data_IF_305046396898
#
_entry.id   IF_305046396898
#
_cell.length_a   1.000
_cell.length_b   1.000
_cell.length_c   1.000
_cell.angle_alpha   90.00
_cell.angle_beta   90.00
_cell.angle_gamma   90.00
#
_symmetry.space_group_name_H-M   'P 1'
#
loop_
_entity.id
_entity.type
_entity.pdbx_description
1 polymer ?
#
# COMPACT_ATOMS: atom_id res chain seq x y z
N UNK A 1 13.77 23.07 7.03
CA UNK A 1 14.38 21.57 7.64
C UNK A 1 14.69 21.67 8.72
N UNK A 2 15.96 22.25 9.15
CA UNK A 2 16.32 22.67 10.56
C UNK A 2 15.38 22.77 11.74
N UNK A 3 14.81 24.00 11.31
CA UNK A 3 13.23 23.79 12.20
C UNK A 3 12.11 22.78 12.81
N UNK A 4 12.62 22.10 11.66
CA UNK A 4 10.86 20.20 11.57
C UNK A 4 11.91 19.40 12.70
N UNK A 5 13.16 19.38 12.31
CA UNK A 5 14.18 18.81 13.07
C UNK A 5 14.56 19.27 14.25
N UNK A 6 14.27 20.42 14.79
CA UNK A 6 14.38 20.74 16.51
C UNK A 6 13.31 20.79 17.04
N UNK A 7 11.96 21.09 16.26
CA UNK A 7 10.69 20.84 16.68
C UNK A 7 10.50 19.42 17.24
N UNK A 8 10.69 17.94 16.14
CA UNK A 8 11.07 17.12 17.19
C UNK A 8 11.74 16.55 17.70
N UNK A 9 13.02 17.19 18.03
CA UNK A 9 13.78 17.30 19.64
C UNK A 9 12.97 17.50 20.52
N UNK A 10 12.31 18.79 20.47
CA UNK A 10 11.41 19.73 21.63
C UNK A 10 10.44 18.72 21.98
N UNK A 11 10.09 17.95 20.96
CA UNK A 11 8.83 17.21 20.80
C UNK A 11 8.93 15.94 21.98
N UNK A 12 10.08 15.39 21.38
CA UNK A 12 11.09 14.27 22.19
C UNK A 12 11.26 14.43 23.42
N UNK A 13 11.59 15.72 23.65
CA UNK A 13 12.22 15.85 25.35
C UNK A 13 10.79 16.68 26.16
N UNK A 14 9.54 16.34 25.64
CA UNK A 14 8.76 17.84 26.48
C UNK A 14 7.55 17.25 26.43
N UNK A 15 7.02 16.42 25.26
CA UNK A 15 5.55 15.70 25.10
C UNK A 15 5.84 14.01 25.57
N UNK A 16 5.25 14.07 26.57
CA UNK A 16 4.77 12.43 27.02
C UNK A 16 4.52 11.32 25.96
N UNK A 17 3.41 11.91 25.25
CA UNK A 17 3.35 10.88 24.34
C UNK A 17 4.14 10.83 23.20
N UNK A 18 5.28 11.64 22.39
CA UNK A 18 5.98 11.67 21.84
C UNK A 18 7.41 10.65 21.98
N UNK A 19 7.48 10.93 23.89
CA UNK A 19 8.41 10.30 24.64
C UNK A 19 8.37 8.36 24.70
N UNK A 20 6.96 8.13 24.90
CA UNK A 20 6.96 6.74 25.27
C UNK A 20 6.77 5.79 23.59
N UNK A 21 7.11 6.29 22.41
CA UNK A 21 6.80 5.78 21.61
C UNK A 21 8.56 4.88 21.01
N UNK A 22 8.13 4.39 20.14
CA UNK A 22 9.01 3.17 19.45
C UNK A 22 9.29 3.34 18.28
N UNK A 23 10.10 2.82 17.20
CA UNK A 23 10.31 2.39 16.25
C UNK A 23 9.18 1.50 15.69
N UNK A 24 8.78 0.69 16.58
CA UNK A 24 8.37 -0.69 16.00
C UNK A 24 6.47 0.48 16.34
N UNK A 25 6.24 0.95 17.37
CA UNK A 25 5.50 1.40 17.84
C UNK A 25 5.05 2.73 16.78
N UNK A 26 5.66 3.10 15.64
CA UNK A 26 5.84 4.21 14.84
C UNK A 26 5.13 3.34 13.43
N UNK A 27 5.66 2.23 13.36
CA UNK A 27 6.01 1.72 12.32
C UNK A 27 4.36 1.27 11.22
N UNK A 28 3.08 1.23 12.34
CA UNK A 28 1.59 1.29 11.45
C UNK A 28 1.84 2.72 10.90
N UNK A 29 2.15 3.55 11.46
CA UNK A 29 1.69 5.31 10.97
C UNK A 29 2.84 5.83 9.70
N UNK A 30 3.62 5.41 9.90
CA UNK A 30 4.45 5.10 8.53
C UNK A 30 3.42 4.87 7.47
N UNK A 31 3.01 3.51 7.48
CA UNK A 31 2.54 2.73 6.82
C UNK A 31 0.77 3.44 6.59
N UNK A 32 0.10 3.62 7.32
CA UNK A 32 -1.05 4.68 7.13
C UNK A 32 -1.11 5.88 6.25
N UNK A 33 -0.03 6.69 6.70
CA UNK A 33 0.15 7.84 6.02
C UNK A 33 0.63 7.91 4.55
N UNK A 34 1.18 6.37 4.33
CA UNK A 34 1.69 5.86 2.92
C UNK A 34 0.28 6.01 2.22
N UNK A 35 -0.58 5.42 2.60
CA UNK A 35 -1.85 5.22 2.01
C UNK A 35 -2.72 6.07 2.11
N UNK A 36 -2.87 7.38 3.05
CA UNK A 36 -3.47 9.19 2.75
C UNK A 36 -2.74 9.50 1.82
N UNK A 37 -1.55 9.35 1.83
CA UNK A 37 -1.00 9.71 0.38
C UNK A 37 -1.44 9.48 -0.81
N UNK A 38 -1.28 8.36 -0.78
CA UNK A 38 -2.27 7.86 -2.15
C UNK A 38 -4.08 8.05 -2.49
N UNK A 39 -4.62 8.30 -1.37
CA UNK A 39 -5.85 8.46 -1.48
C UNK A 39 -6.20 10.03 -1.44
N UNK A 40 -4.91 10.60 -1.20
CA UNK A 40 -5.08 12.09 -1.79
C UNK A 40 -4.59 12.44 -3.16
N UNK A 41 -4.03 11.80 -3.77
CA UNK A 41 -3.78 11.93 -4.89
C UNK A 41 -4.37 11.58 -6.17
N UNK A 42 -5.12 10.49 -5.52
CA UNK A 42 -6.33 9.87 -6.32
C UNK A 42 -7.55 11.18 -6.34
N UNK A 43 -8.11 11.71 -5.01
CA UNK A 43 -8.87 12.22 -4.68
C UNK A 43 -8.51 13.96 -5.53
N UNK A 44 -7.11 13.90 -6.16
CA UNK A 44 -6.47 15.23 -6.93
C UNK A 44 -6.46 16.32 -6.05
N UNK A 45 -6.71 16.34 -4.66
CA UNK A 45 -6.67 17.88 -4.31
C UNK A 45 -5.42 17.83 -3.50
N UNK A 46 -4.67 19.23 -4.06
CA UNK A 46 -3.49 19.73 -3.82
C UNK A 46 -3.13 20.07 -2.58
N UNK A 47 -3.84 20.63 -1.86
CA UNK A 47 -3.68 20.54 -0.40
C UNK A 47 -3.37 19.44 0.45
N UNK A 48 -4.43 18.63 0.85
CA UNK A 48 -4.24 17.73 1.42
C UNK A 48 -2.80 16.65 0.79
N UNK A 49 -2.60 16.40 -0.60
CA UNK A 49 -1.33 16.06 -0.68
C UNK A 49 -0.33 16.64 -0.40
N UNK A 50 -0.21 17.66 -0.19
CA UNK A 50 1.10 18.31 0.21
C UNK A 50 0.96 18.38 1.60
N UNK A 51 -0.46 18.13 2.95
CA UNK A 51 -0.20 17.63 3.86
C UNK A 51 0.08 16.22 4.63
N UNK A 52 -0.55 15.08 3.74
CA UNK A 52 -0.23 13.99 3.96
C UNK A 52 1.48 13.63 3.31
N UNK A 53 1.97 14.13 2.50
CA UNK A 53 2.89 14.25 2.06
C UNK A 53 4.18 14.86 3.41
N UNK A 54 3.70 15.83 3.99
CA UNK A 54 4.02 16.07 4.90
C UNK A 54 3.94 15.20 6.40
N UNK A 55 3.17 14.56 6.56
CA UNK A 55 3.36 13.51 7.43
C UNK A 55 3.85 12.07 7.57
N UNK A 56 3.60 12.06 6.36
CA UNK A 56 4.86 10.96 5.51
C UNK A 56 6.39 11.11 5.85
N UNK A 57 6.55 12.65 5.59
CA UNK A 57 8.03 13.25 6.05
C UNK A 57 8.10 13.19 7.90
N UNK A 58 7.17 13.71 8.15
CA UNK A 58 7.00 13.72 9.79
C UNK A 58 7.79 11.99 10.35
N UNK A 59 6.78 10.91 9.91
CA UNK A 59 7.62 9.59 10.00
C UNK A 59 8.82 9.24 10.27
N UNK A 60 9.67 9.81 8.93
CA UNK A 60 10.71 9.83 8.61
C UNK A 60 11.75 10.89 9.86
N UNK A 61 11.28 11.90 9.96
CA UNK A 61 11.96 12.60 10.90
C UNK A 61 12.14 12.01 12.49
N UNK A 62 10.99 11.42 13.14
CA UNK A 62 10.76 10.95 13.73
C UNK A 62 11.67 10.13 14.11
N UNK A 63 11.37 8.73 13.17
CA UNK A 63 12.31 7.54 13.43
C UNK A 63 13.89 7.66 13.47
N UNK A 64 14.40 8.88 13.03
CA UNK A 64 15.53 9.23 12.23
C UNK A 64 15.92 10.30 13.73
N UNK A 65 15.01 10.98 14.51
CA UNK A 65 15.42 11.45 15.65
C UNK A 65 15.23 10.20 17.02
N UNK A 66 14.44 9.12 16.88
CA UNK A 66 14.77 8.22 17.92
C UNK A 66 16.22 7.64 17.73
N UNK A 67 17.11 7.15 16.35
CA UNK A 67 17.87 6.85 16.19
C UNK A 67 19.33 7.16 15.99
N UNK A 68 19.09 9.03 16.43
CA UNK A 68 20.17 9.87 16.72
C UNK A 68 20.36 10.06 18.17
N UNK A 69 19.38 10.00 19.21
CA UNK A 69 19.15 9.62 20.42
C UNK A 69 19.94 8.33 21.05
N UNK A 70 19.91 7.24 20.24
CA UNK A 70 20.71 5.93 20.72
C UNK A 70 22.45 6.03 19.49
N UNK A 71 22.72 7.09 19.49
CA UNK A 71 24.09 7.69 18.46
C UNK A 71 24.35 6.49 17.80
N UNK A 72 23.11 6.29 16.58
CA UNK A 72 22.89 5.25 15.44
C UNK A 72 23.18 5.85 13.94
N UNK A 73 22.54 6.61 13.89
CA UNK A 73 22.81 8.05 12.78
C UNK A 73 21.53 8.94 12.89
N UNK A 74 21.40 9.91 12.44
CA UNK A 74 20.63 10.92 12.18
C UNK A 74 19.63 10.96 10.68
N UNK A 75 19.01 12.15 11.23
CA UNK A 75 18.21 12.68 9.98
C UNK A 75 19.31 12.72 8.29
N UNK A 76 20.41 13.10 8.62
CA UNK A 76 21.15 13.86 7.19
C UNK A 76 21.89 12.44 6.95
N UNK A 77 22.09 11.25 8.15
CA UNK A 77 22.56 10.20 7.17
C UNK A 77 22.04 9.65 6.43
N UNK A 78 20.47 9.82 6.67
CA UNK A 78 19.09 8.92 5.83
C UNK A 78 19.54 10.08 4.32
N UNK A 79 19.39 11.33 4.62
CA UNK A 79 19.48 12.07 3.02
C UNK A 79 20.68 11.85 2.46
N UNK A 80 22.06 11.50 2.86
CA UNK A 80 23.62 10.91 2.11
C UNK A 80 23.21 9.88 1.56
N UNK A 81 22.74 8.57 2.55
CA UNK A 81 22.16 7.39 1.61
C UNK A 81 21.86 7.59 0.84
N UNK A 82 20.64 8.49 0.80
CA UNK A 82 19.09 8.08 -0.90
C UNK A 82 20.22 8.81 -1.60
N UNK A 83 20.76 10.30 -1.30
CA UNK A 83 21.47 10.70 -2.03
C UNK A 83 22.63 9.72 -2.66
N UNK A 84 23.52 9.18 -2.40
CA UNK A 84 25.22 8.55 -2.83
C UNK A 84 23.45 7.51 -3.98
N UNK A 85 22.75 7.05 -3.28
CA UNK A 85 21.71 6.00 -4.54
C UNK A 85 21.44 6.12 -5.01
N UNK A 86 20.61 7.12 -5.37
CA UNK A 86 20.04 8.14 -6.51
C UNK A 86 21.23 8.57 -7.81
N UNK A 87 22.21 9.27 -7.00
CA UNK A 87 23.39 9.28 -7.56
C UNK A 87 24.18 8.35 -8.00
N UNK A 88 24.18 7.46 -7.83
CA UNK A 88 24.65 5.55 -8.01
C UNK A 88 23.96 4.80 -9.33
N UNK A 89 22.56 5.08 -8.59
CA UNK A 89 21.80 4.72 -9.96
C UNK A 89 21.12 4.70 -11.36
N UNK A 90 21.30 6.36 -11.00
CA UNK A 90 21.11 7.02 -12.19
C UNK A 90 22.43 7.76 -12.82
N UNK A 91 23.93 6.45 -13.55
CA UNK A 91 25.11 7.68 -14.03
C UNK A 91 24.61 7.78 -15.21
N UNK A 92 23.34 7.90 -16.32
CA UNK A 92 23.28 8.34 -17.64
C UNK A 92 22.80 10.42 -16.59
N UNK A 93 22.08 10.16 -15.60
CA UNK A 93 21.98 12.05 -15.19
C UNK A 93 23.45 12.34 -14.86
N UNK A 94 23.92 11.76 -13.79
CA UNK A 94 25.16 12.42 -12.95
C UNK A 94 26.69 11.95 -13.85
N UNK A 95 26.49 11.33 -14.70
CA UNK A 95 27.96 11.19 -15.80
C UNK A 95 27.75 11.40 -17.31
N UNK A 96 27.13 12.19 -17.71
CA UNK A 96 26.30 12.24 -18.93
C UNK A 96 27.11 11.76 -19.94
N UNK A 97 28.63 12.38 -19.57
CA UNK A 97 29.60 12.04 -20.66
C UNK A 97 29.92 10.47 -20.86
N UNK A 98 29.68 10.09 -20.17
CA UNK A 98 29.69 8.40 -20.45
C UNK A 98 28.63 7.88 -21.15
N UNK A 99 27.37 8.26 -21.08
CA UNK A 99 26.01 7.90 -21.50
C UNK A 99 25.01 8.53 -22.41
N UNK A 100 25.69 9.31 -23.09
CA UNK A 100 24.77 10.22 -24.00
C UNK A 100 23.94 8.82 -25.10
N UNK A 101 22.57 9.62 -25.10
CA UNK A 101 21.22 9.11 -26.22
C UNK A 101 20.69 8.16 -25.77
N UNK A 102 20.86 7.41 -24.41
CA UNK A 102 20.27 6.18 -23.90
C UNK A 102 18.65 6.44 -23.93
N UNK A 103 18.05 5.46 -24.86
CA UNK A 103 16.60 5.48 -24.76
C UNK A 103 16.00 5.15 -23.73
N UNK A 104 15.06 5.26 -23.06
CA UNK A 104 13.94 4.85 -22.26
C UNK A 104 14.04 3.49 -21.84
N UNK A 105 14.24 2.61 -22.76
CA UNK A 105 14.73 0.97 -22.68
C UNK A 105 15.88 0.56 -22.02
N UNK A 106 16.78 1.35 -22.56
CA UNK A 106 18.12 0.90 -22.05
C UNK A 106 18.59 1.81 -21.04
N UNK A 107 18.21 2.85 -20.84
CA UNK A 107 17.91 3.29 -19.22
C UNK A 107 17.04 2.22 -18.20
N UNK A 108 16.33 1.47 -18.41
CA UNK A 108 16.01 0.66 -17.69
C UNK A 108 16.56 -0.85 -17.51
N UNK A 109 17.26 -1.43 -18.91
CA UNK A 109 18.46 -2.25 -18.77
C UNK A 109 19.70 -1.95 -17.91
N UNK A 110 20.16 -0.60 -18.04
CA UNK A 110 20.95 -0.42 -16.95
C UNK A 110 20.55 0.17 -15.94
N UNK A 111 19.89 0.30 -15.26
CA UNK A 111 19.32 0.40 -13.78
C UNK A 111 18.68 -1.12 -13.44
N UNK A 112 18.21 -2.11 -13.68
CA UNK A 112 18.19 -3.98 -13.27
C UNK A 112 19.78 -4.23 -13.32
N UNK A 113 20.48 -3.84 -13.90
CA UNK A 113 22.10 -4.35 -14.27
C UNK A 113 22.60 -3.59 -13.10
N UNK A 114 22.67 -2.18 -13.02
CA UNK A 114 23.36 -1.62 -11.15
C UNK A 114 22.47 -2.58 -10.22
N UNK A 115 21.07 -2.98 -9.94
CA UNK A 115 20.95 -3.40 -9.13
C UNK A 115 21.19 -4.89 -8.96
N UNK A 116 21.61 -5.52 -9.82
CA UNK A 116 22.02 -6.92 -9.77
C UNK A 116 23.50 -6.79 -9.26
N UNK A 117 24.28 -5.99 -9.61
CA UNK A 117 25.77 -5.62 -9.15
C UNK A 117 25.83 -5.22 -7.39
N UNK A 118 24.55 -4.72 -6.93
CA UNK A 118 24.60 -4.33 -5.74
C UNK A 118 24.28 -5.00 -4.87
N UNK A 119 23.94 -6.62 -5.16
CA UNK A 119 23.35 -7.37 -4.83
C UNK A 119 24.05 -8.78 -4.68
N UNK A 120 25.29 -8.47 -5.67
CA UNK A 120 27.11 -9.83 -5.57
C UNK A 120 27.39 -9.80 -3.95
N UNK A 121 27.52 -10.84 -3.56
CA UNK A 121 28.08 -11.39 -2.64
C UNK A 121 27.40 -11.46 -1.26
N UNK A 122 25.90 -12.00 -1.57
CA UNK A 122 24.98 -12.07 -0.46
C UNK A 122 24.24 -13.33 -0.45
N UNK A 123 23.95 -14.39 0.30
CA UNK A 123 23.71 -15.40 -0.36
C UNK A 123 22.26 -15.66 0.20
N UNK A 124 21.61 -15.08 -0.80
CA UNK A 124 19.72 -14.27 -0.59
C UNK A 124 18.96 -15.82 -1.10
N UNK A 125 18.48 -16.15 -0.29
CA UNK A 125 17.30 -17.02 -1.07
C UNK A 125 16.51 -16.23 -2.42
N UNK A 126 16.28 -16.53 -3.49
CA UNK A 126 15.50 -15.62 -4.22
C UNK A 126 14.44 -14.81 -3.92
N UNK A 127 13.76 -15.25 -3.14
CA UNK A 127 12.56 -14.66 -2.34
C UNK A 127 13.13 -13.14 -2.07
N UNK A 128 14.28 -13.56 -0.98
CA UNK A 128 14.59 -12.31 -0.20
C UNK A 128 14.62 -11.50 -0.76
N UNK A 129 14.79 -10.91 -1.68
CA UNK A 129 14.96 -9.81 -2.84
C UNK A 129 13.17 -8.78 -2.71
N UNK A 130 12.06 -9.81 -2.09
CA UNK A 130 11.10 -8.87 -2.50
C UNK A 130 11.10 -8.23 -0.62
N UNK A 131 10.26 -6.78 -1.31
CA UNK A 131 10.81 -5.78 -0.36
C UNK A 131 9.73 -6.66 0.69
N UNK A 132 9.89 -5.13 2.22
CA UNK A 132 8.78 -5.22 3.04
C UNK A 132 7.92 -4.38 2.33
N UNK A 133 6.85 -4.59 2.56
CA UNK A 133 5.26 -4.01 1.89
C UNK A 133 4.15 -4.59 2.55
N UNK A 134 3.13 -3.58 2.48
CA UNK A 134 1.71 -4.55 2.35
C UNK A 134 1.54 -6.24 2.30
N UNK A 135 0.83 -6.41 2.91
CA UNK A 135 1.03 -8.42 3.21
C UNK A 135 0.18 -8.19 1.12
N UNK A 136 -0.82 -8.04 1.20
CA UNK A 136 -1.11 -8.01 -0.48
C UNK A 136 0.07 -7.99 -1.34
N UNK A 137 0.40 -6.67 -1.46
CA UNK A 137 1.92 -6.68 -2.47
C UNK A 137 2.91 -7.60 -2.39
N UNK A 138 3.16 -7.98 -0.71
CA UNK A 138 4.40 -9.14 -0.90
C UNK A 138 4.14 -10.23 -0.90
N UNK A 139 2.81 -10.80 -1.02
CA UNK A 139 2.48 -12.00 -1.63
C UNK A 139 2.28 -12.01 -2.77
N UNK A 140 2.06 -10.69 -4.16
CA UNK A 140 1.74 -11.07 -5.17
C UNK A 140 2.91 -10.82 -5.59
N UNK A 141 4.43 -10.35 -5.09
CA UNK A 141 5.59 -10.07 -5.47
C UNK A 141 5.50 -11.77 -5.40
N UNK A 142 5.81 -12.40 -3.81
CA UNK A 142 6.32 -13.62 -4.06
C UNK A 142 5.88 -14.54 -5.28
N UNK A 143 4.66 -14.36 -5.61
CA UNK A 143 4.29 -15.26 -6.30
C UNK A 143 4.89 -14.71 -8.08
N UNK A 144 4.69 -13.29 -8.37
CA UNK A 144 5.59 -13.23 -9.64
C UNK A 144 7.00 -13.71 -9.79
N UNK A 145 7.75 -13.78 -8.34
CA UNK A 145 9.34 -14.43 -8.86
C UNK A 145 9.20 -15.86 -8.60
N UNK A 146 8.16 -16.69 -8.10
CA UNK A 146 8.19 -18.05 -8.23
C UNK A 146 7.81 -18.47 -9.60
N UNK A 147 6.64 -17.83 -10.20
CA UNK A 147 6.19 -17.66 -11.21
C UNK A 147 7.46 -17.62 -12.85
N UNK A 148 8.52 -16.90 -12.27
CA UNK A 148 10.11 -16.57 -13.20
C UNK A 148 10.78 -17.55 -13.21
N UNK A 149 10.01 -18.08 -11.86
CA UNK A 149 11.37 -20.02 -11.72
C UNK A 149 10.35 -20.97 -12.50
N UNK A 150 9.19 -20.74 -12.96
CA UNK A 150 8.37 -21.70 -13.85
C UNK A 150 7.56 -22.11 -12.22
N UNK A 151 7.61 -22.00 -11.30
CA UNK A 151 6.36 -22.25 -10.49
C UNK A 151 5.40 -21.36 -10.16
N UNK A 152 4.80 -21.79 -10.78
CA UNK A 152 3.14 -20.96 -11.16
C UNK A 152 2.18 -22.27 -11.81
N UNK A 153 0.94 -21.72 -11.95
CA UNK A 153 -0.10 -22.20 -12.67
C UNK A 153 -0.39 -21.93 -13.69
N UNK A 154 -0.90 -23.13 -14.88
CA UNK A 154 -1.03 -22.59 -16.39
C UNK A 154 -1.87 -21.94 -16.30
N UNK A 155 -2.71 -21.75 -15.91
CA UNK A 155 -4.28 -20.86 -16.19
C UNK A 155 -4.89 -20.35 -14.72
N UNK A 156 -6.05 -19.22 -15.50
CA UNK A 156 -6.64 -18.63 -14.42
C UNK A 156 -7.29 -19.68 -13.43
N UNK A 157 -7.60 -20.48 -14.21
CA UNK A 157 -8.55 -21.78 -14.01
C UNK A 157 -8.10 -22.77 -12.88
N UNK A 158 -7.04 -23.11 -13.20
CA UNK A 158 -5.96 -23.45 -11.90
C UNK A 158 -6.08 -23.17 -11.22
N UNK A 159 -5.82 -21.70 -11.00
CA UNK A 159 -5.48 -20.82 -9.72
C UNK A 159 -6.54 -20.81 -8.56
N UNK A 160 -7.64 -20.61 -9.72
CA UNK A 160 -8.76 -20.93 -8.80
C UNK A 160 -9.03 -22.14 -8.35
N UNK A 161 -8.85 -23.33 -8.91
CA UNK A 161 -9.04 -24.37 -8.53
C UNK A 161 -8.13 -24.77 -7.39
N UNK A 162 -7.09 -24.02 -6.97
CA UNK A 162 -6.39 -24.39 -5.77
C UNK A 162 -7.21 -23.04 -4.81
N UNK A 163 -7.66 -22.15 -4.73
CA UNK A 163 -8.20 -21.40 -4.10
C UNK A 163 -9.50 -21.97 -3.37
N UNK A 164 -10.30 -22.88 -4.50
CA UNK A 164 -11.52 -24.06 -3.41
C UNK A 164 -10.95 -24.77 -3.31
N UNK A 165 -9.47 -25.35 -3.12
CA UNK A 165 -9.11 -26.55 -2.38
C UNK A 165 -9.09 -25.95 -1.01
N UNK A 166 -7.82 -24.83 -0.53
CA UNK A 166 -8.40 -23.56 0.56
C UNK A 166 -9.41 -23.60 1.16
N UNK A 167 -10.66 -22.99 0.43
CA UNK A 167 -11.72 -22.56 1.30
C UNK A 167 -12.75 -23.60 1.91
N UNK A 168 -12.01 -24.94 1.47
CA UNK A 168 -12.51 -26.32 1.83
C UNK A 168 -11.75 -26.65 3.03
N UNK A 169 -10.26 -26.73 3.00
CA UNK A 169 -9.72 -27.10 4.78
C UNK A 169 -9.89 -25.74 5.31
N UNK A 170 -10.28 -24.46 5.22
CA UNK A 170 -10.93 -23.70 6.26
C UNK A 170 -12.17 -23.90 6.51
N UNK A 171 -12.97 -24.47 5.75
CA UNK A 171 -14.22 -24.86 6.38
C UNK A 171 -14.33 -25.99 7.36
N UNK A 172 -13.15 -26.96 7.07
CA UNK A 172 -13.03 -28.22 8.11
C UNK A 172 -12.21 -28.06 8.99
N UNK A 173 -11.28 -26.81 9.41
CA UNK A 173 -11.00 -26.18 10.08
C UNK A 173 -11.96 -25.29 11.44
N UNK A 174 -12.93 -24.67 10.91
CA UNK A 174 -13.79 -24.11 11.50
C UNK A 174 -15.33 -25.49 12.21
N UNK A 175 -15.64 -26.57 11.28
CA UNK A 175 -15.70 -27.47 12.05
C UNK A 175 -15.34 -28.02 12.96
N UNK A 176 -13.87 -28.07 12.78
CA UNK A 176 -13.26 -28.76 13.86
C UNK A 176 -12.49 -27.88 15.54
N UNK A 177 -13.23 -26.64 15.17
CA UNK A 177 -12.86 -25.66 15.96
C UNK A 177 -11.46 -25.34 16.66
N UNK A 178 -10.75 -25.53 15.81
CA UNK A 178 -9.32 -25.59 15.68
C UNK A 178 -8.41 -24.34 15.49
N UNK A 179 -8.25 -23.30 16.32
CA UNK A 179 -7.80 -21.67 16.13
C UNK A 179 -6.78 -21.48 15.75
N UNK A 180 -5.61 -22.48 15.91
CA UNK A 180 -4.42 -22.46 14.99
C UNK A 180 -4.84 -22.42 13.28
N UNK A 181 -5.01 -23.65 13.07
CA UNK A 181 -5.74 -24.67 12.14
C UNK A 181 -6.35 -23.14 11.47
N UNK A 182 -7.56 -22.98 11.84
CA UNK A 182 -8.49 -21.88 10.91
C UNK A 182 -7.68 -20.52 10.58
N UNK A 183 -6.73 -19.64 11.77
CA UNK A 183 -5.77 -18.99 11.14
C UNK A 183 -4.94 -19.39 9.90
N UNK A 184 -4.02 -20.29 9.68
CA UNK A 184 -3.25 -20.70 8.92
C UNK A 184 -4.19 -21.22 7.71
N UNK A 185 -5.52 -21.71 7.46
CA UNK A 185 -6.02 -21.79 6.16
C UNK A 185 -6.48 -20.23 5.44
N UNK A 186 -7.00 -19.73 6.83
CA UNK A 186 -7.53 -18.44 6.27
C UNK A 186 -6.30 -17.64 5.55
N UNK A 187 -5.31 -17.73 6.19
CA UNK A 187 -4.17 -17.27 5.47
C UNK A 187 -3.97 -17.52 4.18
N UNK A 188 -4.16 -18.98 3.74
CA UNK A 188 -3.86 -19.62 2.59
C UNK A 188 -4.64 -19.58 1.64
N UNK A 189 -6.03 -19.26 1.97
CA UNK A 189 -6.96 -18.90 1.39
C UNK A 189 -6.94 -17.20 0.67
N UNK A 190 -6.28 -16.52 1.27
CA UNK A 190 -5.99 -14.91 1.35
C UNK A 190 -4.74 -15.15 0.30
N UNK A 191 -3.81 -15.90 0.27
CA UNK A 191 -2.83 -16.21 -0.71
C UNK A 191 -3.49 -16.73 -1.84
N UNK A 192 -4.03 -17.61 -1.90
CA UNK A 192 -4.44 -18.76 -3.13
C UNK A 192 -5.29 -16.87 -3.86
N UNK A 193 -6.21 -16.41 -3.15
CA UNK A 193 -7.18 -15.16 -3.85
C UNK A 193 -6.20 -14.27 -4.63
N UNK A 194 -5.38 -14.00 -4.01
CA UNK A 194 -4.17 -12.95 -4.57
C UNK A 194 -3.61 -13.67 -5.89
N UNK A 195 -3.43 -14.98 -5.87
CA UNK A 195 -2.90 -16.12 -6.79
C UNK A 195 -3.65 -15.14 -7.93
N UNK A 196 -4.86 -16.05 -7.96
CA UNK A 196 -6.03 -15.40 -8.50
C UNK A 196 -6.24 -14.64 -9.43
N UNK A 197 -6.04 -12.95 -8.02
CA UNK A 197 -5.85 -11.92 -8.71
C UNK A 197 -4.65 -11.66 -9.57
N UNK A 198 -3.74 -12.12 -9.34
CA UNK A 198 -2.02 -12.00 -10.39
C UNK A 198 -2.34 -11.97 -11.47
N UNK A 199 -2.93 -13.68 -11.62
CA UNK A 199 -3.34 -14.12 -13.11
C UNK A 199 -4.30 -13.62 -13.88
N UNK A 200 -5.30 -12.72 -13.40
CA UNK A 200 -6.58 -12.01 -13.97
C UNK A 200 -5.42 -10.64 -14.33
N UNK A 201 -4.21 -10.33 -14.19
CA UNK A 201 -3.49 -9.20 -14.35
C UNK A 201 -3.81 -8.25 -13.15
N UNK A 202 -3.99 -7.93 -12.10
CA UNK A 202 -4.68 -7.36 -11.75
C UNK A 202 -3.42 -6.83 -10.28
N UNK A 203 -4.14 -5.72 -9.78
CA UNK A 203 -3.33 -5.19 -8.27
C UNK A 203 -4.41 -5.60 -7.08
N UNK A 204 -3.98 -6.79 -6.47
CA UNK A 204 -5.10 -6.92 -5.18
C UNK A 204 -5.09 -5.80 -3.77
N UNK A 205 -3.97 -5.39 -4.16
CA UNK A 205 -3.86 -4.11 -2.82
C UNK A 205 -4.72 -3.07 -4.03
N UNK A 206 -4.76 -2.62 -4.69
CA UNK A 206 -5.63 -1.53 -5.79
C UNK A 206 -6.60 -1.77 -5.75
N UNK A 207 -7.27 -3.21 -5.95
CA UNK A 207 -8.52 -3.99 -6.25
C UNK A 207 -9.68 -3.59 -5.01
N UNK A 208 -8.39 -4.03 -3.49
CA UNK A 208 -9.18 -4.12 -2.51
C UNK A 208 -9.62 -2.46 -1.39
N UNK A 209 -8.20 -1.62 -1.96
CA UNK A 209 -8.15 -0.16 -1.98
C UNK A 209 -9.69 0.72 -2.47
N UNK A 210 -10.01 0.37 -3.67
CA UNK A 210 -10.97 0.96 -4.40
C UNK A 210 -12.33 0.37 -4.02
N UNK A 211 -12.10 -1.01 -3.41
CA UNK A 211 -13.68 -1.74 -2.49
C UNK A 211 -13.47 -1.08 -0.98
N UNK A 212 -12.83 -1.32 -0.28
CA UNK A 212 -12.94 0.26 0.79
C UNK A 212 -13.55 1.42 0.71
N UNK A 213 -12.73 2.43 -0.98
CA UNK A 213 -13.05 3.46 -0.62
C UNK A 213 -14.78 3.59 -1.01
N UNK A 214 -15.04 2.20 -2.28
CA UNK A 214 -16.45 2.33 -1.97
C UNK A 214 -17.54 1.99 -0.97
N UNK A 215 -16.69 1.32 0.17
CA UNK A 215 -17.60 1.22 1.27
C UNK A 215 -18.03 2.23 1.93
N UNK A 216 -16.82 3.11 1.94
CA UNK A 216 -16.99 4.59 2.67
C UNK A 216 -17.72 5.52 2.20
N UNK A 217 -18.00 5.38 0.93
CA UNK A 217 -18.61 6.46 0.08
C UNK A 217 -20.33 5.75 0.28
N UNK A 218 -20.48 4.84 -0.02
CA UNK A 218 -21.83 4.17 0.26
C UNK A 218 -22.36 4.13 1.95
N UNK A 219 -21.42 4.23 2.57
CA UNK A 219 -21.71 4.60 4.36
C UNK A 219 -22.03 5.85 4.77
N UNK A 220 -20.99 6.30 4.20
CA UNK A 220 -21.09 8.08 4.49
C UNK A 220 -22.47 8.72 3.23
N UNK A 221 -23.37 8.14 2.61
CA UNK A 221 -24.26 8.33 2.08
C UNK A 221 -25.29 7.92 2.79
N UNK A 222 -25.44 6.98 3.59
CA UNK A 222 -26.30 6.36 4.74
C UNK A 222 -26.45 7.31 5.93
N UNK A 223 -25.35 7.78 6.22
CA UNK A 223 -24.67 8.61 7.17
C UNK A 223 -25.83 9.92 6.97
N UNK A 224 -25.36 10.58 5.59
CA UNK A 224 -26.31 11.93 5.26
C UNK A 224 -28.25 11.46 5.01
N UNK A 225 -28.81 10.59 4.35
CA UNK A 225 -29.72 10.42 4.46
C UNK A 225 -30.76 10.19 5.81
N UNK A 226 -30.21 9.25 6.75
CA UNK A 226 -29.96 9.10 7.95
C UNK A 226 -30.49 10.67 9.12
N UNK A 227 -29.40 11.28 8.78
CA UNK A 227 -29.44 12.57 9.01
C UNK A 227 -30.47 13.66 8.25
N UNK A 228 -30.86 13.57 7.19
CA UNK A 228 -32.01 14.44 6.41
C UNK A 228 -33.18 13.82 7.23
N UNK A 229 -33.34 12.54 7.41
CA UNK A 229 -34.32 12.12 8.24
C UNK A 229 -34.87 11.95 9.37
N UNK A 230 -33.87 13.06 9.91
CA UNK A 230 -33.84 13.02 11.16
C UNK A 230 -33.56 11.54 12.37
N UNK A 231 -33.21 10.95 11.85
CA UNK A 231 -33.11 9.59 12.20
C UNK A 231 -31.90 9.32 12.69
N UNK A 232 -31.45 8.73 13.87
CA UNK A 232 -30.07 8.36 14.60
C UNK A 232 -29.67 7.05 14.17
N UNK A 233 -28.57 6.40 13.69
CA UNK A 233 -28.19 5.49 13.03
C UNK A 233 -28.27 3.98 13.42
N UNK A 234 -28.17 4.60 14.79
CA UNK A 234 -28.07 3.26 15.97
C UNK A 234 -29.85 2.94 16.53
N UNK A 235 -30.48 3.93 15.79
CA UNK A 235 -31.91 3.64 16.21
C UNK A 235 -32.14 2.77 15.20
N UNK A 236 -31.73 2.49 13.52
CA UNK A 236 -32.25 2.43 12.40
C UNK A 236 -31.86 0.71 11.99
N UNK A 237 -33.29 -0.28 11.71
CA UNK A 237 -32.81 -1.41 11.79
C UNK A 237 -32.07 -1.67 9.96
N UNK A 238 -31.32 -2.73 10.58
CA UNK A 238 -30.65 -3.32 9.49
C UNK A 238 -31.17 -2.98 7.78
N UNK A 239 -32.58 -3.36 7.63
CA UNK A 239 -33.22 -3.09 6.89
C UNK A 239 -33.64 -2.11 6.27
N UNK A 240 -33.46 -0.97 7.12
CA UNK A 240 -34.06 0.63 6.26
C UNK A 240 -32.38 1.30 6.03
N UNK A 241 -31.46 0.33 6.69
CA UNK A 241 -29.84 0.67 6.09
C UNK A 241 -29.63 0.12 4.71
N UNK A 242 -30.22 -1.14 4.62
CA UNK A 242 -29.86 -1.76 3.67
C UNK A 242 -30.64 -1.39 2.46
N UNK A 243 -32.08 -0.78 2.34
CA UNK A 243 -32.56 0.26 1.62
C UNK A 243 -31.77 1.60 1.31
N UNK A 244 -31.27 2.12 2.01
CA UNK A 244 -30.53 3.33 2.17
C UNK A 244 -29.10 2.83 1.56
N UNK A 245 -28.27 1.79 1.46
CA UNK A 245 -27.12 1.35 0.77
C UNK A 245 -27.61 0.89 -1.19
N UNK A 246 -28.63 0.31 -1.30
CA UNK A 246 -29.14 -0.06 -2.82
C UNK A 246 -29.52 1.54 -2.84
N UNK A 247 -30.00 2.24 -1.95
CA UNK A 247 -29.83 3.92 -3.05
C UNK A 247 -28.50 3.93 -3.23
N UNK A 248 -27.49 4.17 -2.17
CA UNK A 248 -26.42 4.73 -2.69
C UNK A 248 -25.65 3.87 -3.88
N UNK A 249 -25.97 2.83 -3.60
CA UNK A 249 -25.07 1.67 -5.34
C UNK A 249 -25.71 2.51 -6.37
N UNK A 250 -26.87 3.31 -5.91
CA UNK A 250 -27.93 3.50 -7.55
C UNK A 250 -26.97 4.77 -7.84
N UNK A 251 -26.83 5.84 -6.90
CA UNK A 251 -26.82 7.37 -7.05
C UNK A 251 -24.98 7.07 -7.50
N UNK A 252 -24.45 6.36 -6.32
CA UNK A 252 -22.70 6.71 -7.20
C UNK A 252 -22.23 6.18 -8.60
N UNK A 253 -23.24 4.71 -8.79
CA UNK A 253 -23.33 4.29 -10.04
C UNK A 253 -23.21 5.38 -11.05
N UNK A 254 -24.28 6.29 -10.97
CA UNK A 254 -24.36 7.55 -11.98
C UNK A 254 -23.76 8.32 -11.88
N UNK A 255 -23.41 8.73 -10.99
CA UNK A 255 -21.96 9.44 -10.35
C UNK A 255 -21.10 9.54 -11.66
N UNK A 256 -20.45 8.04 -11.22
CA UNK A 256 -19.26 7.35 -12.09
C UNK A 256 -19.06 7.90 -13.07
N UNK A 257 -20.21 7.27 -14.09
CA UNK A 257 -20.84 7.43 -15.22
C UNK A 257 -20.72 8.70 -16.12
N UNK A 258 -21.10 9.43 -15.05
CA UNK A 258 -21.19 11.18 -15.25
C UNK A 258 -20.03 11.57 -15.22
N UNK A 259 -19.31 11.50 -14.48
CA UNK A 259 -17.49 11.90 -14.17
C UNK A 259 -16.83 10.96 -15.63
N UNK A 260 -16.96 10.20 -15.85
CA UNK A 260 -16.14 9.88 -17.41
C UNK A 260 -16.99 10.20 -18.37
N UNK A 261 -17.73 11.11 -18.32
CA UNK A 261 -18.47 11.22 -19.63
C UNK A 261 -17.74 12.82 -19.72
N UNK A 262 -17.61 13.55 -18.29
CA UNK A 262 -17.38 14.50 -18.46
C UNK A 262 -15.66 14.56 -19.21
N UNK A 263 -14.78 13.90 -18.04
CA UNK A 263 -13.22 13.38 -18.44
C UNK A 263 -13.07 13.23 -19.98
N UNK A 264 -13.65 12.59 -20.83
CA UNK A 264 -13.81 12.08 -22.04
C UNK A 264 -14.13 13.42 -22.93
N UNK A 265 -15.07 14.30 -22.63
CA UNK A 265 -15.51 15.47 -23.26
C UNK A 265 -14.13 16.77 -23.32
N UNK A 266 -13.29 16.62 -22.17
CA UNK A 266 -12.20 17.87 -22.24
C UNK A 266 -11.07 17.35 -22.77
N UNK A 267 -11.13 16.14 -23.27
CA UNK A 267 -9.87 15.35 -24.36
C UNK A 267 -10.34 15.25 -25.76
N UNK A 268 -11.37 15.79 -26.06
CA UNK A 268 -11.53 16.57 -27.50
C UNK A 268 -11.65 17.78 -28.05
#
# INVERSE_FOLDING_TARGET
MEKLLEIMQELRQKCPWDQQQTPSSLTPYAIEEAYEVEAAIRDGNIDEIRDELGDLLLQVVFQAQMYSEQDAFNFQDVVNSITAKLIRRHPHVFQAEKFENLSSEQVSELWKEIKRQEKQGKVQSRLDTVKHAPALIQAQEIQKKAAQLGFDFETVEDAYAKLDEEMEELKQALNDQKSDEIQEEFGDCLFSLINVGRKLGLSSETALLATIHKFRSRFAYIEQQAQRQNKDLQEMSLAEMDELWEQAKRQLKLQGKSNDFAAIAQQT
#
